data_IF_365493153196
#
_entry.id   IF_365493153196
#
_cell.length_a   1.000
_cell.length_b   1.000
_cell.length_c   1.000
_cell.angle_alpha   90.00
_cell.angle_beta   90.00
_cell.angle_gamma   90.00
#
_symmetry.space_group_name_H-M   'P 1'
#
loop_
_entity.id
_entity.type
_entity.pdbx_description
1 polymer ?
#
# COMPACT_ATOMS: atom_id res chain seq x y z
N UNK A 1 20.63 12.90 -49.78
CA UNK A 1 21.42 12.12 -48.77
C UNK A 1 21.38 13.20 -48.01
N UNK A 2 20.53 13.02 -46.64
CA UNK A 2 20.63 14.25 -45.85
C UNK A 2 19.31 13.77 -44.36
N UNK A 3 18.68 12.89 -45.03
CA UNK A 3 17.64 12.12 -43.83
C UNK A 3 18.53 11.39 -42.75
N UNK A 4 18.80 12.45 -42.32
CA UNK A 4 19.82 11.90 -40.63
C UNK A 4 18.98 10.98 -39.47
N UNK A 5 18.64 9.41 -39.76
CA UNK A 5 18.69 9.13 -38.53
C UNK A 5 18.08 9.39 -37.12
N UNK A 6 16.99 9.67 -37.33
CA UNK A 6 16.00 10.50 -35.99
C UNK A 6 15.07 9.11 -35.86
N UNK A 7 15.16 7.88 -36.23
CA UNK A 7 14.74 6.42 -35.65
C UNK A 7 15.35 6.28 -34.31
N UNK A 8 15.69 7.28 -33.21
CA UNK A 8 16.19 7.25 -32.02
C UNK A 8 15.28 6.07 -31.62
N UNK A 9 15.51 5.18 -30.94
CA UNK A 9 14.98 3.95 -29.29
C UNK A 9 13.60 4.70 -29.10
N UNK A 10 12.87 4.03 -29.45
CA UNK A 10 11.67 3.68 -28.78
C UNK A 10 12.36 3.00 -27.21
N UNK A 11 12.50 3.69 -26.42
CA UNK A 11 13.63 3.42 -24.68
C UNK A 11 11.74 3.00 -24.26
N UNK A 12 11.50 1.61 -23.95
CA UNK A 12 10.72 1.18 -23.18
C UNK A 12 11.24 1.93 -21.88
N UNK A 13 10.17 2.79 -21.14
CA UNK A 13 10.31 3.48 -20.14
C UNK A 13 8.96 2.22 -19.54
N UNK A 14 9.75 1.04 -18.83
CA UNK A 14 8.99 0.58 -17.89
C UNK A 14 8.57 1.78 -16.71
N UNK A 15 7.12 2.34 -16.63
CA UNK A 15 6.80 2.87 -15.53
C UNK A 15 6.83 2.09 -14.17
N UNK A 16 7.60 1.86 -13.42
CA UNK A 16 7.67 1.57 -12.05
C UNK A 16 6.65 2.39 -11.12
N UNK A 17 5.78 1.83 -11.34
CA UNK A 17 4.37 2.11 -11.02
C UNK A 17 4.93 2.44 -9.19
N UNK A 18 5.15 3.74 -9.02
CA UNK A 18 5.46 4.44 -7.53
C UNK A 18 4.75 4.39 -6.51
N UNK A 19 4.79 3.10 -5.73
CA UNK A 19 3.57 2.70 -4.90
C UNK A 19 4.25 4.12 -3.69
N UNK A 20 3.03 4.34 -3.32
CA UNK A 20 2.85 5.17 -2.13
C UNK A 20 2.72 4.45 -0.44
N UNK A 21 3.94 5.12 -0.11
CA UNK A 21 4.71 4.88 1.32
C UNK A 21 3.26 5.32 2.37
N UNK A 22 3.16 4.51 3.44
CA UNK A 22 2.20 4.72 4.47
C UNK A 22 2.30 6.48 4.84
N UNK A 23 0.90 6.48 5.25
CA UNK A 23 0.62 7.78 5.24
C UNK A 23 0.98 8.95 3.67
N UNK A 24 1.33 8.75 3.07
CA UNK A 24 1.30 9.36 1.72
C UNK A 24 -0.04 9.57 0.93
N UNK A 25 -0.20 10.30 0.54
CA UNK A 25 -1.46 11.04 -0.40
C UNK A 25 -2.07 9.80 -1.52
N UNK A 26 -2.41 9.00 -2.24
CA UNK A 26 -2.86 8.22 -2.89
C UNK A 26 -4.11 8.67 -4.27
N UNK A 27 -4.45 9.87 -3.72
CA UNK A 27 -5.96 10.04 -4.44
C UNK A 27 -6.17 11.30 -4.35
N UNK A 28 -7.48 11.56 -5.16
CA UNK A 28 -8.00 12.84 -4.68
C UNK A 28 -8.24 13.81 -5.90
N UNK A 29 -9.09 14.56 -5.97
CA UNK A 29 -9.75 15.63 -7.60
C UNK A 29 -8.44 16.41 -7.26
N UNK A 30 -7.58 16.43 -9.00
CA UNK A 30 -6.24 17.10 -9.02
C UNK A 30 -4.96 16.35 -9.13
N UNK A 31 -4.91 14.74 -8.04
CA UNK A 31 -3.67 14.09 -7.59
C UNK A 31 -3.10 13.94 -8.85
N UNK A 32 -2.58 14.05 -9.18
CA UNK A 32 -0.96 13.30 -10.46
C UNK A 32 -0.27 12.62 -9.73
N UNK A 33 -0.07 11.90 -8.70
CA UNK A 33 0.97 11.23 -8.11
C UNK A 33 0.75 9.96 -8.40
N UNK A 34 1.20 8.88 -7.42
CA UNK A 34 1.28 7.35 -7.44
C UNK A 34 -0.17 7.19 -6.68
N UNK A 35 -1.27 6.34 -7.41
CA UNK A 35 -2.35 6.06 -6.54
C UNK A 35 -2.73 4.31 -6.01
N UNK A 36 -1.36 4.05 -6.21
CA UNK A 36 -1.20 2.56 -5.84
C UNK A 36 -0.90 2.64 -4.04
N UNK A 37 -0.85 2.35 -3.11
CA UNK A 37 -0.71 2.20 -1.95
C UNK A 37 0.80 0.99 -1.99
N UNK A 38 1.73 0.88 -0.99
CA UNK A 38 2.57 -0.14 -0.98
C UNK A 38 1.52 -1.41 -0.53
N UNK A 39 2.24 -2.48 -0.70
CA UNK A 39 1.44 -3.71 -0.01
C UNK A 39 1.05 -3.59 1.41
N UNK A 40 0.37 -4.39 2.34
CA UNK A 40 0.17 -3.87 3.41
C UNK A 40 -0.89 -2.31 3.54
N UNK A 41 -1.15 -2.01 2.79
CA UNK A 41 -2.09 -0.91 2.87
C UNK A 41 -2.90 -0.48 2.19
N UNK A 42 -4.36 0.63 2.62
CA UNK A 42 -5.26 0.48 1.91
C UNK A 42 -5.28 2.08 1.28
N UNK A 43 -5.88 2.44 0.13
CA UNK A 43 -6.24 4.01 0.09
C UNK A 43 -7.40 4.40 0.69
N UNK A 44 -7.12 4.87 1.78
CA UNK A 44 -8.48 5.34 2.76
C UNK A 44 -8.61 6.95 2.31
N UNK A 45 -9.89 7.15 1.50
CA UNK A 45 -10.76 8.18 1.48
C UNK A 45 -10.66 9.53 2.42
N UNK A 46 -10.28 10.38 2.53
CA UNK A 46 -11.01 11.67 3.82
C UNK A 46 -11.85 12.06 2.86
N UNK A 47 -11.61 12.82 1.90
CA UNK A 47 -12.46 13.73 1.36
C UNK A 47 -12.38 13.83 -0.35
N UNK A 48 -13.17 14.10 -1.04
CA UNK A 48 -13.17 14.01 -2.47
C UNK A 48 -11.53 14.87 -2.71
N UNK A 49 -10.93 15.03 -1.99
CA UNK A 49 -9.71 16.12 -2.45
C UNK A 49 -8.36 14.99 -1.86
N UNK A 50 -8.21 14.31 -0.99
CA UNK A 50 -7.63 13.92 -0.30
C UNK A 50 -7.46 12.54 0.11
N UNK A 51 -7.15 11.28 -0.32
CA UNK A 51 -7.15 9.85 0.05
C UNK A 51 -5.50 9.93 0.37
N UNK A 52 -5.70 9.01 1.56
CA UNK A 52 -4.21 8.73 2.19
C UNK A 52 -4.33 7.25 2.43
N UNK A 53 -2.21 6.52 1.99
CA UNK A 53 -2.62 5.48 2.21
C UNK A 53 -2.61 5.31 3.87
N UNK A 54 -3.20 4.11 4.17
CA UNK A 54 -3.83 3.84 5.97
C UNK A 54 -2.48 2.13 5.85
N UNK A 55 -2.25 1.90 6.88
CA UNK A 55 -1.67 0.87 7.18
C UNK A 55 -2.57 -0.28 7.51
N UNK A 56 -2.47 -1.54 7.19
CA UNK A 56 -3.59 -2.91 7.61
C UNK A 56 -2.91 -2.91 8.51
N UNK A 57 -3.63 -3.63 10.04
CA UNK A 57 -2.85 -3.69 10.99
C UNK A 57 -2.97 -5.06 10.84
N UNK A 58 -1.80 -5.63 10.61
CA UNK A 58 -1.76 -7.14 10.84
C UNK A 58 -1.60 -7.72 11.94
N UNK A 59 -2.96 -7.95 12.27
CA UNK A 59 -3.20 -9.08 13.32
C UNK A 59 -2.49 -9.78 13.02
N UNK A 60 -0.98 -9.86 13.76
CA UNK A 60 0.00 -10.89 14.26
C UNK A 60 -0.49 -11.71 15.11
N UNK A 61 -1.56 -12.82 14.72
CA UNK A 61 -1.66 -13.95 15.63
C UNK A 61 -0.33 -14.14 15.99
N UNK A 62 0.35 -13.81 16.82
CA UNK A 62 1.09 -14.06 18.16
C UNK A 62 0.80 -16.02 18.49
N UNK A 63 0.75 -16.81 18.11
CA UNK A 63 0.11 -18.00 18.33
C UNK A 63 0.20 -18.24 19.98
N UNK A 64 -0.53 -17.43 20.89
CA UNK A 64 -0.42 -17.40 22.13
C UNK A 64 -0.57 -18.61 22.91
N UNK A 65 0.13 -19.52 23.26
CA UNK A 65 -0.59 -20.92 23.83
C UNK A 65 -1.16 -20.54 24.45
N UNK A 66 -2.58 -21.19 23.64
CA UNK A 66 -4.00 -21.08 24.45
C UNK A 66 -4.01 -21.06 25.72
N UNK A 67 -4.04 -21.10 26.84
CA UNK A 67 -4.32 -21.15 28.12
C UNK A 67 -4.42 -22.19 28.25
N UNK A 68 -4.46 -23.41 28.76
CA UNK A 68 -4.84 -25.15 28.86
C UNK A 68 -5.90 -24.92 29.87
N UNK A 69 -7.13 -24.95 29.60
CA UNK A 69 -8.15 -24.90 30.69
C UNK A 69 -7.59 -25.92 32.04
N UNK A 70 -6.56 -25.57 32.86
CA UNK A 70 -6.94 -26.40 33.84
C UNK A 70 -7.82 -25.92 35.02
N UNK A 71 -9.11 -26.65 34.96
CA UNK A 71 -10.46 -27.13 36.09
C UNK A 71 -9.56 -26.83 37.32
N UNK A 72 -8.85 -25.87 37.66
CA UNK A 72 -8.57 -25.55 39.36
C UNK A 72 -10.12 -25.86 39.41
N UNK A 73 -10.63 -26.17 40.00
CA UNK A 73 -11.92 -26.45 41.24
C UNK A 73 -11.87 -25.19 42.36
N UNK A 74 -12.62 -23.94 41.56
CA UNK A 74 -12.78 -23.06 43.29
C UNK A 74 -13.35 -23.69 44.14
N UNK A 75 -12.97 -23.97 44.91
CA UNK A 75 -14.03 -24.95 46.25
C UNK A 75 -14.35 -23.25 47.12
N UNK A 76 -15.46 -22.61 47.47
CA UNK A 76 -16.26 -21.98 48.60
C UNK A 76 -16.24 -23.33 49.52
#
# INVERSE_FOLDING_TARGET
>A
MRFALIVLAVVSYATAQQTVGPWGICGGIGWTGGTVCSEGQYCHEWNPWDATCIPIPTTTSTSQPSPTANSAKFRF
#
